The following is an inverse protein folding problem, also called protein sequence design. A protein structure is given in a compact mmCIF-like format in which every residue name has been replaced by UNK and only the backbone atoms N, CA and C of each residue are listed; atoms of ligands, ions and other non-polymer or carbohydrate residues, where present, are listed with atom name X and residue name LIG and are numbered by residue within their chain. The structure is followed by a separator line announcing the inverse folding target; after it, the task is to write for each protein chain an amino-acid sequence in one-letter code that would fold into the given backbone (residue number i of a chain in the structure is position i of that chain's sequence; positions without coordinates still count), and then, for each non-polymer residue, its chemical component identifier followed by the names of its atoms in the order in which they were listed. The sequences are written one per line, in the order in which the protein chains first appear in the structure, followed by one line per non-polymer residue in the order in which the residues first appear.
data_IF_425452406912
#
_entry.id   IF_425452406912
#
_cell.length_a   1.000
_cell.length_b   1.000
_cell.length_c   1.000
_cell.angle_alpha   90.00
_cell.angle_beta   90.00
_cell.angle_gamma   90.00
#
_symmetry.space_group_name_H-M   'P 1'
#
loop_
_entity.id
_entity.type
_entity.pdbx_description
1 polymer ?
#
# COMPACT_ATOMS: atom_id res chain seq x y z
N UNK A 1 -13.81 -20.99 -25.92
CA UNK A 1 -13.22 -19.51 -26.04
C UNK A 1 -12.70 -18.93 -25.33
N UNK A 2 -11.29 -19.70 -26.34
CA UNK A 2 -9.88 -19.19 -26.27
C UNK A 2 -9.77 -17.63 -26.92
N UNK A 3 -9.49 -16.62 -25.99
CA UNK A 3 -9.04 -15.30 -26.14
C UNK A 3 -7.44 -15.04 -26.38
N UNK A 4 -7.30 -16.18 -27.60
CA UNK A 4 -5.86 -15.94 -27.93
C UNK A 4 -4.93 -14.69 -28.39
N UNK A 5 -5.69 -13.65 -27.71
CA UNK A 5 -5.07 -12.44 -28.65
C UNK A 5 -3.59 -12.54 -27.82
N UNK A 6 -2.45 -12.88 -28.20
CA UNK A 6 -1.39 -12.83 -26.98
C UNK A 6 -0.84 -11.43 -26.76
N UNK A 7 -1.13 -11.08 -25.93
CA UNK A 7 -0.81 -10.05 -24.94
C UNK A 7 0.67 -9.55 -24.83
N UNK A 8 1.41 -9.04 -26.20
CA UNK A 8 2.48 -8.73 -26.02
C UNK A 8 3.20 -8.12 -25.63
N UNK A 9 2.81 -7.71 -24.26
CA UNK A 9 3.34 -7.09 -22.95
C UNK A 9 4.26 -7.88 -21.83
N UNK A 10 3.95 -9.28 -22.35
CA UNK A 10 4.84 -9.74 -20.74
C UNK A 10 6.16 -10.15 -21.38
N UNK A 11 7.17 -9.81 -22.45
CA UNK A 11 8.26 -10.16 -22.98
C UNK A 11 9.38 -10.00 -21.98
N UNK A 12 8.95 -8.80 -20.91
CA UNK A 12 10.06 -8.98 -20.06
C UNK A 12 10.06 -9.49 -18.63
N UNK A 13 9.42 -10.10 -18.80
CA UNK A 13 8.85 -10.67 -17.32
C UNK A 13 10.12 -12.07 -17.36
N UNK A 14 10.26 -12.61 -16.39
CA UNK A 14 11.00 -13.93 -15.68
C UNK A 14 10.34 -14.96 -16.00
N UNK A 15 10.94 -16.12 -16.65
CA UNK A 15 10.35 -16.91 -16.69
C UNK A 15 9.49 -17.84 -15.45
N UNK A 16 10.06 -17.92 -14.26
CA UNK A 16 9.73 -18.04 -13.20
C UNK A 16 8.92 -17.30 -12.41
N UNK A 17 8.12 -16.24 -12.99
CA UNK A 17 7.25 -15.58 -12.63
C UNK A 17 5.76 -16.20 -13.20
N UNK A 18 4.86 -16.84 -12.15
CA UNK A 18 3.81 -17.16 -12.45
C UNK A 18 2.77 -16.32 -12.57
N UNK A 19 2.22 -15.78 -13.70
CA UNK A 19 1.36 -14.66 -13.60
C UNK A 19 -0.52 -15.00 -12.94
N UNK A 20 -0.82 -14.67 -11.99
CA UNK A 20 -2.27 -14.76 -11.53
C UNK A 20 -3.60 -14.08 -12.20
N UNK A 21 -3.25 -12.44 -12.27
CA UNK A 21 -4.14 -11.96 -13.20
C UNK A 21 -3.34 -10.68 -14.18
N UNK A 22 -3.91 -10.55 -15.33
CA UNK A 22 -3.29 -9.06 -15.67
C UNK A 22 -4.37 -8.16 -16.13
N UNK A 23 -4.32 -7.08 -15.87
CA UNK A 23 -5.11 -5.96 -16.08
C UNK A 23 -4.39 -4.75 -17.07
N UNK A 24 -4.79 -3.83 -17.64
CA UNK A 24 -4.06 -2.46 -18.47
C UNK A 24 -3.34 -2.02 -17.38
N UNK A 25 -3.59 -1.95 -16.15
CA UNK A 25 -2.61 -1.22 -15.27
C UNK A 25 -1.73 -1.96 -14.10
N UNK A 26 -2.19 -3.38 -13.79
CA UNK A 26 -1.35 -3.86 -12.88
C UNK A 26 -1.38 -5.34 -13.52
N UNK A 27 0.11 -6.20 -13.38
CA UNK A 27 -0.49 -7.71 -13.12
C UNK A 27 0.24 -8.06 -12.21
N UNK A 28 -0.31 -9.65 -11.84
CA UNK A 28 0.03 -9.87 -10.36
C UNK A 28 0.32 -11.57 -10.65
N UNK A 29 1.30 -11.72 -10.28
CA UNK A 29 2.20 -13.44 -9.46
C UNK A 29 2.48 -13.58 -8.81
N UNK A 30 3.38 -14.65 -8.68
CA UNK A 30 3.93 -15.20 -7.84
C UNK A 30 5.27 -15.85 -7.81
N UNK A 31 5.96 -15.52 -7.16
CA UNK A 31 7.67 -15.77 -6.94
C UNK A 31 7.95 -16.18 -5.74
N UNK A 32 8.91 -17.79 -5.82
CA UNK A 32 9.03 -18.65 -4.74
C UNK A 32 10.04 -18.48 -4.13
N UNK A 33 11.18 -17.60 -4.39
CA UNK A 33 12.22 -17.23 -3.69
C UNK A 33 12.46 -15.36 -3.75
N UNK A 34 13.57 -15.13 -2.77
CA UNK A 34 13.75 -13.42 -2.56
C UNK A 34 14.51 -13.34 -3.67
N UNK A 35 14.94 -14.15 -4.41
CA UNK A 35 15.86 -14.02 -5.47
C UNK A 35 15.58 -14.24 -6.80
N UNK A 36 14.37 -14.70 -7.17
CA UNK A 36 13.11 -14.47 -8.01
C UNK A 36 12.67 -12.53 -7.70
N UNK A 37 12.64 -12.78 -6.56
CA UNK A 37 11.61 -11.31 -6.84
C UNK A 37 12.38 -10.22 -7.21
N UNK A 38 13.64 -10.06 -6.69
CA UNK A 38 15.04 -9.29 -6.71
C UNK A 38 14.74 -9.03 -8.74
N UNK A 39 15.35 -10.06 -9.15
CA UNK A 39 15.14 -10.52 -10.77
C UNK A 39 13.92 -10.03 -10.99
N UNK A 40 12.78 -10.21 -10.64
CA UNK A 40 11.36 -9.19 -11.00
C UNK A 40 11.37 -8.02 -10.98
N UNK A 41 11.65 -7.71 -9.78
CA UNK A 41 12.00 -6.29 -9.51
C UNK A 41 12.79 -5.40 -10.42
N UNK A 42 14.29 -5.73 -10.74
CA UNK A 42 15.18 -5.23 -11.65
C UNK A 42 14.68 -5.17 -13.16
N UNK A 43 14.15 -6.55 -13.71
CA UNK A 43 13.40 -6.38 -14.87
C UNK A 43 12.89 -5.64 -15.27
N UNK A 44 11.54 -5.62 -14.51
CA UNK A 44 10.10 -4.35 -13.95
C UNK A 44 11.11 -2.85 -13.76
N UNK A 45 12.17 -2.77 -13.50
CA UNK A 45 12.59 -1.44 -13.41
C UNK A 45 13.01 -1.44 -14.63
N UNK A 46 14.07 -1.98 -15.38
CA UNK A 46 14.85 -1.89 -16.61
C UNK A 46 13.41 -1.78 -17.69
N UNK A 47 12.35 -2.47 -17.61
CA UNK A 47 11.17 -2.35 -18.85
C UNK A 47 10.68 -0.92 -18.85
N UNK A 48 9.82 -0.66 -16.97
CA UNK A 48 9.43 0.74 -17.41
C UNK A 48 10.77 1.71 -16.82
N UNK A 49 11.30 1.84 -17.25
CA UNK A 49 12.44 3.15 -16.73
C UNK A 49 11.85 4.07 -15.24
N UNK A 50 11.54 3.31 -14.79
CA UNK A 50 11.30 3.82 -13.78
C UNK A 50 11.59 3.25 -12.20
N UNK A 51 12.07 4.16 -11.37
CA UNK A 51 12.84 2.75 -9.84
C UNK A 51 11.47 3.29 -8.82
N UNK A 52 11.64 2.42 -7.79
CA UNK A 52 10.58 2.51 -6.72
C UNK A 52 11.34 2.33 -5.31
N UNK A 53 11.02 3.13 -4.64
CA UNK A 53 11.68 3.42 -3.45
C UNK A 53 10.06 2.69 -2.34
N UNK A 54 10.33 2.49 -0.99
CA UNK A 54 9.96 1.54 -0.01
C UNK A 54 8.97 3.18 0.37
N UNK A 55 8.04 2.64 0.70
CA UNK A 55 6.11 3.42 1.10
C UNK A 55 5.94 2.54 2.36
N UNK A 56 6.48 1.83 1.99
CA UNK A 56 5.98 1.23 3.87
C UNK A 56 6.26 -0.12 3.54
N UNK A 57 7.12 -0.51 5.23
CA UNK A 57 7.61 -1.89 5.25
C UNK A 57 6.89 -2.30 6.71
N UNK A 58 5.89 -3.54 6.69
CA UNK A 58 5.29 -4.20 7.91
C UNK A 58 6.49 -4.74 8.81
N UNK A 59 7.41 -4.98 8.35
CA UNK A 59 8.96 -5.75 8.68
C UNK A 59 8.88 -5.37 10.60
N UNK A 60 9.21 -4.01 10.68
CA UNK A 60 9.37 -3.64 11.89
C UNK A 60 7.94 -3.29 13.09
N UNK A 61 6.79 -4.52 12.32
CA UNK A 61 5.73 -3.96 13.63
C UNK A 61 5.69 -5.51 13.99
N UNK A 62 5.28 -5.76 15.35
CA UNK A 62 5.53 -6.57 16.06
C UNK A 62 4.76 -7.84 15.53
N UNK A 63 5.09 -8.76 15.25
CA UNK A 63 4.13 -9.93 14.55
C UNK A 63 3.32 -10.72 15.56
N UNK A 64 2.14 -10.30 15.51
CA UNK A 64 1.00 -11.06 16.17
C UNK A 64 1.07 -12.31 16.66
N UNK A 65 0.84 -12.84 17.49
CA UNK A 65 0.95 -13.96 18.37
C UNK A 65 -0.01 -15.00 17.98
N UNK A 66 -1.13 -14.67 17.10
CA UNK A 66 -2.02 -15.15 16.22
C UNK A 66 -2.17 -15.03 14.71
N UNK A 67 -1.66 -15.45 13.82
CA UNK A 67 -1.67 -15.27 12.28
C UNK A 67 -2.96 -14.65 12.25
N UNK A 68 -3.58 -13.77 11.14
CA UNK A 68 -4.77 -13.58 10.55
C UNK A 68 -4.80 -14.52 9.65
N UNK A 69 -5.43 -15.67 9.56
CA UNK A 69 -5.75 -16.40 8.11
C UNK A 69 -6.64 -15.75 7.00
N UNK A 70 -6.68 -16.03 5.84
CA UNK A 70 -7.50 -15.31 4.96
C UNK A 70 -7.54 -16.55 3.81
N UNK A 71 -8.98 -16.34 3.13
CA UNK A 71 -9.14 -17.43 2.22
C UNK A 71 -8.63 -17.04 0.49
N UNK A 72 -8.87 -15.40 0.32
CA UNK A 72 -8.18 -14.85 -0.40
C UNK A 72 -7.64 -13.64 -0.51
N UNK A 73 -6.07 -13.34 -0.95
CA UNK A 73 -5.28 -12.40 -0.87
C UNK A 73 -5.93 -10.89 -2.31
N UNK A 74 -6.16 -10.21 -2.32
CA UNK A 74 -6.80 -9.47 -3.15
C UNK A 74 -7.28 -9.72 -4.71
N UNK A 75 -5.96 -9.92 -5.77
CA UNK A 75 -6.36 -10.74 -6.84
C UNK A 75 -6.08 -12.28 -6.52
N UNK A 76 -5.54 -13.05 -6.07
CA UNK A 76 -4.84 -14.52 -5.40
C UNK A 76 -5.78 -15.12 -4.76
N UNK A 77 -6.43 -15.86 -5.84
CA UNK A 77 -7.58 -17.63 -4.57
C UNK A 77 -7.25 -18.56 -5.18
N UNK A 78 -6.54 -19.72 -4.17
CA UNK A 78 -6.53 -20.96 -4.87
C UNK A 78 -7.47 -21.37 -3.69
N UNK A 79 -8.69 -21.65 -3.30
CA UNK A 79 -9.19 -22.25 -2.39
C UNK A 79 -8.52 -22.73 -1.05
N UNK A 80 -6.95 -22.44 -0.80
CA UNK A 80 -6.53 -22.69 0.70
C UNK A 80 -6.33 -21.62 1.28
N UNK A 81 -6.67 -22.07 2.60
CA UNK A 81 -6.15 -20.86 3.62
C UNK A 81 -4.94 -20.29 3.57
N UNK A 82 -4.82 -18.97 3.48
CA UNK A 82 -3.16 -18.02 3.44
C UNK A 82 -3.09 -17.39 5.02
N UNK A 83 -2.04 -16.95 4.94
CA UNK A 83 -1.22 -16.33 6.01
C UNK A 83 -0.63 -14.96 5.24
N UNK A 84 -1.01 -13.63 5.82
CA UNK A 84 0.15 -12.91 5.27
C UNK A 84 1.34 -12.35 6.32
N UNK A 85 2.61 -12.90 6.05
CA UNK A 85 3.18 -12.30 7.15
C UNK A 85 4.22 -11.43 7.54
N UNK A 86 4.43 -10.30 5.61
CA UNK A 86 4.77 -9.60 5.80
C UNK A 86 4.53 -8.49 4.48
N UNK A 87 4.31 -7.81 4.51
CA UNK A 87 3.94 -6.57 3.43
C UNK A 87 4.82 -5.46 3.15
N UNK A 88 5.23 -5.55 1.75
CA UNK A 88 5.86 -4.13 1.39
C UNK A 88 5.25 -3.71 0.44
N UNK A 89 5.55 -2.42 0.50
CA UNK A 89 4.80 -1.52 -0.81
C UNK A 89 5.96 -0.23 -1.11
N UNK A 90 6.19 -0.53 -2.37
CA UNK A 90 6.88 0.66 -3.35
C UNK A 90 6.15 1.46 -3.58
N UNK A 91 6.77 2.98 -3.96
CA UNK A 91 6.13 3.91 -4.51
C UNK A 91 6.83 4.19 -5.52
N UNK A 92 6.31 4.51 -7.13
CA UNK A 92 7.15 4.81 -7.73
C UNK A 92 7.97 6.51 -7.51
N UNK A 93 9.24 6.40 -7.73
CA UNK A 93 10.17 7.79 -7.85
C UNK A 93 9.33 9.17 -8.10
N UNK A 94 8.35 8.76 -8.77
CA UNK A 94 7.74 9.98 -9.16
C UNK A 94 6.33 10.25 -8.22
N UNK A 95 5.95 9.29 -7.73
CA UNK A 95 4.90 9.79 -6.37
C UNK A 95 5.12 10.99 -5.58
N UNK A 96 4.24 10.58 -4.62
CA UNK A 96 4.46 11.61 -3.27
C UNK A 96 4.96 11.09 -2.62
N UNK A 97 6.02 12.23 -1.98
CA UNK A 97 6.93 12.16 -0.81
C UNK A 97 6.31 12.02 0.20
N UNK A 98 6.51 10.81 0.66
CA UNK A 98 5.39 10.37 2.40
C UNK A 98 6.84 11.20 2.95
N UNK A 99 6.59 12.56 3.49
CA UNK A 99 7.96 13.37 4.29
C UNK A 99 7.64 12.35 5.82
N UNK A 100 9.00 11.28 5.96
CA UNK A 100 8.72 11.26 7.33
C UNK A 100 8.70 12.58 8.49
N UNK A 101 7.68 12.69 8.91
CA UNK A 101 7.65 13.81 9.43
C UNK A 101 9.16 13.25 10.77
N UNK A 102 9.75 14.32 10.00
CA UNK A 102 10.98 14.45 11.46
C UNK A 102 10.61 14.59 12.65
N UNK A 103 10.64 13.45 13.37
CA UNK A 103 9.90 13.58 14.79
C UNK A 103 10.84 15.00 15.24
N UNK A 104 10.51 16.11 15.59
CA UNK A 104 10.79 17.21 16.53
C UNK A 104 12.27 16.83 16.98
N UNK A 105 12.46 16.10 17.84
CA UNK A 105 13.22 15.63 19.20
C UNK A 105 14.98 15.37 18.06
N UNK A 106 14.97 15.07 16.46
CA UNK A 106 16.11 15.63 16.08
C UNK A 106 16.75 16.59 15.93
N UNK A 107 15.78 18.05 16.29
CA UNK A 107 16.10 19.49 16.17
C UNK A 107 16.96 19.94 17.30
N UNK A 108 17.19 18.83 18.69
CA UNK A 108 17.98 19.23 19.72
C UNK A 108 19.48 19.07 20.22
N UNK A 109 20.45 19.42 18.37
CA UNK A 109 21.55 19.30 19.06
C UNK A 109 22.08 20.45 18.40
N UNK A 110 22.71 21.62 18.95
CA UNK A 110 23.05 22.32 19.32
C UNK A 110 24.45 22.49 17.86
N UNK A 111 23.93 23.73 17.09
CA UNK A 111 25.17 24.55 16.18
C UNK A 111 24.57 25.40 15.38
N UNK A 112 24.27 26.45 16.02
CA UNK A 112 23.62 27.73 15.60
C UNK A 112 24.40 28.63 14.57
N UNK A 113 25.84 28.00 13.98
CA UNK A 113 26.25 28.71 13.43
C UNK A 113 27.31 28.37 12.29
N UNK A 114 26.63 27.71 11.78
CA UNK A 114 27.41 27.87 10.14
C UNK A 114 26.04 27.92 8.91
N UNK A 115 25.70 29.44 8.47
CA UNK A 115 25.92 30.01 7.45
C UNK A 115 25.06 28.78 5.79
N UNK A 116 23.81 29.79 5.82
CA UNK A 116 22.88 29.54 4.81
C UNK A 116 23.77 29.73 3.42
N UNK A 117 23.99 28.53 3.33
CA UNK A 117 24.14 28.24 1.23
C UNK A 117 22.75 28.27 1.29
N UNK A 118 22.38 29.33 -0.09
CA UNK A 118 21.28 28.98 -0.71
C UNK A 118 20.97 27.67 -1.71
N UNK A 119 21.09 26.67 -0.66
CA UNK A 119 20.38 25.28 -1.47
C UNK A 119 19.36 25.92 -2.44
N UNK A 120 19.79 25.93 -3.72
CA UNK A 120 18.94 25.89 -4.84
C UNK A 120 18.09 24.77 -4.49
N UNK A 121 16.77 25.17 -4.20
CA UNK A 121 15.66 23.95 -4.19
C UNK A 121 15.16 23.47 -5.46
N UNK A 122 15.94 22.87 -6.32
CA UNK A 122 15.44 22.12 -7.11
C UNK A 122 14.14 21.87 -7.42
N UNK A 123 13.30 22.21 -8.40
CA UNK A 123 11.52 21.69 -7.92
C UNK A 123 11.75 20.65 -8.32
N UNK A 124 11.88 19.50 -7.15
CA UNK A 124 11.70 17.71 -7.35
C UNK A 124 10.21 17.50 -8.43
N UNK A 125 10.86 16.63 -9.04
CA UNK A 125 10.11 16.40 -10.51
C UNK A 125 9.13 15.35 -9.80
N UNK A 126 8.38 15.42 -8.95
CA UNK A 126 7.41 14.49 -8.28
C UNK A 126 6.39 15.12 -8.44
N UNK A 127 5.31 14.47 -9.54
CA UNK A 127 4.14 14.44 -9.91
C UNK A 127 2.61 13.77 -9.01
N UNK A 128 2.86 13.28 -7.78
CA UNK A 128 2.12 12.89 -7.14
C UNK A 128 1.74 11.56 -8.18
N UNK A 129 2.75 10.33 -8.55
CA UNK A 129 2.18 9.49 -9.54
C UNK A 129 1.61 8.25 -8.36
N UNK A 130 0.13 7.62 -8.76
CA UNK A 130 -0.46 6.70 -7.93
C UNK A 130 -0.29 5.20 -7.95
N UNK A 131 1.10 5.35 -9.10
CA UNK A 131 1.65 3.83 -9.12
C UNK A 131 2.44 3.15 -7.63
N UNK A 132 1.88 2.46 -7.22
CA UNK A 132 2.73 1.28 -6.24
C UNK A 132 2.37 0.36 -6.58
N UNK A 133 4.21 -0.88 -6.39
CA UNK A 133 4.24 -1.74 -6.50
C UNK A 133 3.76 -2.30 -5.01
N UNK A 134 3.30 -4.03 -5.12
CA UNK A 134 2.63 -4.74 -3.50
C UNK A 134 3.76 -6.19 -3.94
N UNK A 135 4.49 -5.90 -2.62
CA UNK A 135 4.96 -7.36 -2.12
C UNK A 135 4.57 -7.71 -0.86
N UNK A 136 3.51 -9.01 -1.12
CA UNK A 136 3.00 -10.05 0.22
C UNK A 136 3.94 -11.20 0.53
N UNK A 137 4.46 -11.13 1.29
CA UNK A 137 5.06 -12.57 1.98
C UNK A 137 3.83 -13.64 2.53
N UNK A 138 3.26 -14.64 1.57
CA UNK A 138 2.64 -15.40 1.99
C UNK A 138 2.67 -16.71 2.44
N UNK A 139 2.22 -17.38 3.47
CA UNK A 139 2.08 -18.86 4.00
C UNK A 139 1.02 -19.25 3.11
N UNK A 140 1.44 -20.46 2.85
CA UNK A 140 -0.08 -21.20 2.56
C UNK A 140 -0.09 -22.85 3.33
N UNK A 141 -1.41 -22.93 3.81
CA UNK A 141 -1.46 -24.09 4.44
C UNK A 141 -2.75 -25.57 3.43
N UNK A 142 -1.66 -25.62 2.66
CA UNK A 142 -2.19 -26.75 1.56
C UNK A 142 -2.53 -28.12 1.82
N UNK A 143 -2.64 -28.76 3.24
CA UNK A 143 -2.97 -29.51 3.68
C UNK A 143 -4.38 -29.35 4.13
N UNK A 144 -5.20 -27.52 4.28
CA UNK A 144 -6.28 -27.62 4.78
C UNK A 144 -7.16 -26.69 3.79
N UNK A 145 -6.86 -27.38 2.17
CA UNK A 145 -6.94 -27.09 0.90
C UNK A 145 -8.61 -27.11 0.56
N UNK A 146 -9.78 -26.80 0.20
CA UNK A 146 -10.83 -26.79 -0.01
C UNK A 146 -10.97 -27.10 -1.12
N UNK A 147 -12.16 -28.09 -1.82
CA UNK A 147 -13.07 -27.62 -2.54
C UNK A 147 -13.23 -26.26 -3.58
N UNK A 148 -12.95 -26.02 -4.91
CA UNK A 148 -13.37 -24.43 -5.19
C UNK A 148 -14.90 -24.28 -5.13
N UNK A 149 -15.68 -24.99 -5.07
CA UNK A 149 -17.26 -25.26 -4.75
C UNK A 149 -17.35 -25.23 -3.42
N UNK A 150 -16.61 -25.59 -2.48
CA UNK A 150 -16.80 -25.35 -0.68
C UNK A 150 -17.80 -24.59 -0.46
N UNK A 151 -18.69 -25.59 0.61
CA UNK A 151 -19.97 -24.45 1.48
C UNK A 151 -18.56 -23.29 2.44
N UNK A 152 -19.77 -22.39 2.96
CA UNK A 152 -18.93 -21.50 3.93
C UNK A 152 -18.55 -22.30 5.20
N UNK A 153 -19.34 -23.53 5.77
CA UNK A 153 -19.08 -24.02 6.48
C UNK A 153 -17.84 -25.15 6.45
N UNK A 154 -17.66 -25.84 5.17
CA UNK A 154 -16.05 -26.31 5.05
C UNK A 154 -15.15 -25.68 5.26
N UNK A 155 -15.36 -24.31 4.80
CA UNK A 155 -14.16 -22.86 4.59
C UNK A 155 -14.10 -22.61 6.08
N UNK A 156 -15.18 -22.46 7.10
CA UNK A 156 -15.01 -22.04 8.62
C UNK A 156 -14.06 -23.14 9.40
N UNK A 157 -14.63 -24.17 8.95
CA UNK A 157 -13.64 -25.72 9.45
C UNK A 157 -12.32 -25.87 9.48
N UNK A 158 -11.85 -25.62 7.94
CA UNK A 158 -10.56 -25.60 7.45
C UNK A 158 -9.68 -24.52 8.27
N UNK A 159 -10.37 -22.98 8.10
CA UNK A 159 -9.42 -22.27 8.86
C UNK A 159 -9.12 -22.83 10.44
N UNK A 160 -10.53 -22.92 11.07
CA UNK A 160 -10.52 -23.85 12.22
C UNK A 160 -9.35 -24.74 12.87
N UNK A 161 -8.84 -25.68 11.58
CA UNK A 161 -7.96 -26.53 11.90
C UNK A 161 -6.48 -26.01 11.29
N UNK A 162 -6.50 -24.75 10.86
CA UNK A 162 -5.07 -24.00 10.39
C UNK A 162 -4.71 -23.07 11.73
N UNK A 163 -5.86 -23.11 12.59
CA UNK A 163 -5.40 -21.79 13.95
C UNK A 163 -5.32 -23.35 15.14
N UNK A 164 -5.75 -24.58 15.10
CA UNK A 164 -5.18 -25.56 15.53
C UNK A 164 -3.87 -26.00 15.86
N UNK A 165 -3.89 -26.08 14.29
CA UNK A 165 -2.48 -26.67 13.95
C UNK A 165 -1.37 -26.06 14.12
N UNK A 166 -1.67 -24.84 13.98
CA UNK A 166 -1.14 -23.39 14.79
C UNK A 166 -0.58 -23.17 15.77
N UNK A 167 -1.19 -23.98 16.85
CA UNK A 167 -1.09 -23.90 17.97
C UNK A 167 0.00 -24.76 18.65
N UNK A 168 -0.19 -26.16 18.07
CA UNK A 168 0.17 -27.31 17.76
C UNK A 168 2.01 -27.29 17.57
N UNK A 169 2.19 -26.11 17.03
CA UNK A 169 3.38 -25.38 16.39
C UNK A 169 3.62 -26.47 14.66
N UNK A 170 2.23 -26.26 14.29
CA UNK A 170 2.75 -27.91 13.14
C UNK A 170 2.99 -26.59 11.64
N UNK A 171 4.42 -27.17 11.21
CA UNK A 171 4.94 -26.04 10.15
C UNK A 171 4.21 -26.05 8.67
N UNK A 172 4.73 -24.24 8.44
CA UNK A 172 3.96 -24.10 7.38
C UNK A 172 4.04 -24.81 6.00
N UNK A 173 3.16 -25.08 5.10
CA UNK A 173 3.42 -26.51 4.20
C UNK A 173 4.07 -25.26 2.88
N UNK A 174 3.86 -24.63 2.13
CA UNK A 174 4.51 -23.72 1.57
C UNK A 174 4.90 -21.72 1.82
N UNK A 175 5.66 -21.24 1.54
CA UNK A 175 5.82 -19.90 1.39
C UNK A 175 6.25 -19.40 -0.15
N UNK A 176 5.38 -18.59 -0.14
CA UNK A 176 5.42 -17.94 -1.81
C UNK A 176 5.22 -16.32 -1.75
N UNK A 177 5.84 -15.61 -3.06
CA UNK A 177 5.71 -13.98 -2.52
C UNK A 177 4.81 -13.82 -3.50
N UNK A 178 3.38 -13.10 -2.81
CA UNK A 178 2.23 -12.32 -4.54
C UNK A 178 3.29 -11.22 -4.28
N UNK A 179 2.98 -10.91 -5.88
CA UNK A 179 3.70 -9.55 -6.63
C UNK A 179 3.05 -9.01 -7.15
N UNK A 180 2.65 -7.50 -6.73
CA UNK A 180 1.38 -6.84 -7.93
C UNK A 180 2.31 -5.90 -7.95
N UNK A 181 2.58 -5.83 -10.08
CA UNK A 181 3.40 -4.71 -10.09
C UNK A 181 2.13 -3.72 -10.88
N UNK A 182 2.36 -2.19 -11.03
CA UNK A 182 1.63 -1.68 -12.00
C UNK A 182 3.04 -1.52 -13.21
N UNK A 183 1.48 -1.61 -14.58
CA UNK A 183 2.20 -1.42 -15.62
C UNK A 183 2.05 -0.03 -16.03
N UNK A 184 2.15 0.57 -17.80
CA UNK A 184 2.14 1.81 -17.88
C UNK A 184 0.53 2.61 -17.44
N UNK A 185 -0.43 1.90 -17.56
CA UNK A 185 -1.59 2.27 -17.41
C UNK A 185 -1.86 3.05 -15.94
N UNK A 186 -1.22 2.51 -14.41
CA UNK A 186 -1.09 2.69 -13.50
C UNK A 186 -0.02 4.17 -13.36
N UNK A 187 0.66 4.44 -13.80
CA UNK A 187 1.22 5.87 -13.86
C UNK A 187 0.80 7.29 -15.02
N UNK A 188 -0.09 7.47 -14.06
CA UNK A 188 -0.46 9.20 -14.09
C UNK A 188 0.29 10.45 -13.85
N UNK A 189 0.32 11.35 -14.46
CA UNK A 189 0.62 12.45 -14.14
C UNK A 189 2.29 12.73 -14.64
N UNK A 190 2.98 11.59 -15.17
CA UNK A 190 4.23 11.51 -15.89
C UNK A 190 4.39 10.26 -16.87
N UNK A 191 4.45 10.76 -18.05
CA UNK A 191 5.15 9.36 -19.04
C UNK A 191 6.10 8.87 -18.05
N UNK A 192 5.75 7.27 -18.40
CA UNK A 192 6.61 6.10 -18.06
C UNK A 192 7.48 6.81 -19.86
N UNK A 193 8.59 6.45 -19.47
CA UNK A 193 9.72 6.62 -20.76
C UNK A 193 9.12 6.43 -22.07
N UNK A 194 9.37 6.91 -23.06
CA UNK A 194 8.43 6.75 -24.60
C UNK A 194 9.40 5.70 -25.00
N UNK A 195 10.40 5.41 -23.98
CA UNK A 195 10.93 4.11 -24.73
C UNK A 195 10.77 2.50 -23.65
N UNK A 196 9.41 3.12 -23.13
CA UNK A 196 9.54 1.86 -21.97
C UNK A 196 9.11 0.43 -22.44
N UNK A 197 10.05 -0.30 -22.38
CA UNK A 197 10.15 -1.79 -22.94
C UNK A 197 9.08 -2.66 -22.90
N UNK A 198 8.02 -2.36 -22.39
CA UNK A 198 6.60 -2.95 -22.38
C UNK A 198 6.48 -4.10 -23.59
N UNK A 199 6.44 -3.01 -24.88
CA UNK A 199 6.19 -4.07 -25.63
C UNK A 199 7.95 -4.34 -26.92
N UNK A 200 8.82 -3.90 -26.75
CA UNK A 200 10.17 -4.71 -26.75
C UNK A 200 10.60 -5.63 -26.27
N UNK A 201 10.82 -6.79 -27.17
CA UNK A 201 11.62 -8.02 -26.52
C UNK A 201 12.98 -7.90 -26.00
N UNK A 202 13.35 -7.45 -24.39
CA UNK A 202 14.46 -7.14 -24.39
C UNK A 202 14.82 -8.79 -24.03
N UNK A 203 15.45 -8.53 -25.17
CA UNK A 203 16.51 -9.89 -25.01
C UNK A 203 17.90 -10.09 -23.84
N UNK A 204 17.42 -10.92 -22.89
CA UNK A 204 18.42 -11.04 -21.60
C UNK A 204 19.92 -11.13 -21.50
N UNK A 205 20.10 -10.98 -22.72
CA UNK A 205 21.67 -11.74 -23.35
C UNK A 205 22.69 -10.23 -22.43
N UNK A 206 23.36 -11.20 -22.08
CA UNK A 206 24.82 -10.79 -21.08
C UNK A 206 25.15 -9.63 -20.43
N UNK A 207 25.21 -9.05 -19.10
CA UNK A 207 26.56 -8.94 -18.35
C UNK A 207 25.76 -9.00 -16.82
N UNK A 208 26.03 -10.12 -16.15
CA UNK A 208 26.21 -9.90 -14.80
C UNK A 208 27.19 -10.65 -13.88
N UNK A 209 28.50 -10.63 -14.58
CA UNK A 209 29.73 -11.03 -14.37
C UNK A 209 30.73 -10.16 -14.33
N UNK A 210 31.42 -9.98 -13.45
CA UNK A 210 32.60 -8.45 -13.27
C UNK A 210 31.72 -7.31 -12.35
N UNK A 211 31.73 -7.32 -11.16
CA UNK A 211 31.79 -6.38 -10.68
C UNK A 211 32.00 -6.76 -9.02
N UNK A 212 32.69 -7.63 -8.82
CA UNK A 212 33.45 -8.14 -7.37
C UNK A 212 34.53 -7.97 -7.08
N UNK A 213 35.24 -7.02 -7.19
CA UNK A 213 36.64 -6.62 -7.08
C UNK A 213 36.75 -4.86 -7.00
N UNK A 214 36.16 -4.23 -5.94
CA UNK A 214 37.16 -3.40 -4.98
C UNK A 214 36.46 -3.02 -3.92
N UNK A 215 37.63 -2.98 -3.14
CA UNK A 215 36.83 -1.83 -2.05
C UNK A 215 36.70 -2.59 -0.37
N UNK A 216 37.13 -3.79 0.15
CA UNK A 216 37.88 -3.89 1.02
C UNK A 216 38.96 -2.49 1.62
N UNK A 217 38.75 -1.92 3.14
CA UNK A 217 39.39 -0.94 3.25
C UNK A 217 38.52 -1.32 4.80
N UNK A 218 39.12 -1.18 6.33
CA UNK A 218 38.23 -1.43 7.26
C UNK A 218 38.20 -0.35 7.89
N UNK A 219 37.41 -0.50 9.17
CA UNK A 219 37.91 -0.13 10.34
C UNK A 219 36.70 -1.34 11.43
N UNK A 220 37.27 -1.87 12.36
CA UNK A 220 37.18 -2.59 13.55
C UNK A 220 37.50 -1.18 14.03
N UNK A 221 36.69 -0.93 15.42
CA UNK A 221 36.60 -1.60 16.85
C UNK A 221 35.59 -1.24 17.80
N UNK A 222 35.13 -2.27 18.64
CA UNK A 222 34.90 -1.23 20.16
C UNK A 222 33.26 -1.60 20.67
N UNK A 223 33.34 -2.68 21.74
CA UNK A 223 32.19 -3.06 22.39
C UNK A 223 31.98 -2.30 23.51
N UNK A 224 30.47 -2.66 23.87
CA UNK A 224 30.29 -2.25 25.67
C UNK A 224 29.99 -1.27 25.84
N UNK A 225 28.52 -1.07 26.13
CA UNK A 225 27.63 -0.66 27.82
C UNK A 225 26.42 -0.83 27.62
N UNK A 226 26.29 -1.98 28.75
CA UNK A 226 24.97 -2.09 29.20
C UNK A 226 24.70 -1.13 30.19
N UNK A 227 23.71 -0.50 29.73
CA UNK A 227 22.88 0.24 31.28
C UNK A 227 21.33 0.34 31.68
N UNK A 228 21.19 -0.22 32.36
CA UNK A 228 19.44 -0.08 33.20
C UNK A 228 19.02 1.35 33.49
N UNK A 229 17.39 1.23 33.40
CA UNK A 229 16.74 2.24 33.96
C UNK A 229 16.94 4.09 34.38
N UNK A 230 15.73 4.55 33.59
CA UNK A 230 14.73 5.28 34.42
C UNK A 230 13.98 6.25 33.86
N UNK A 231 12.70 6.27 34.72
CA UNK A 231 11.50 7.10 33.62
C UNK A 231 11.93 8.88 34.54
N UNK A 232 11.15 9.55 33.57
CA UNK A 232 11.12 10.50 33.84
C UNK A 232 10.32 11.67 32.74
N UNK A 233 9.66 12.65 33.29
CA UNK A 233 8.33 13.01 33.64
C UNK A 233 7.55 13.75 32.33
N UNK A 234 5.86 13.06 31.96
CA UNK A 234 5.17 13.64 30.79
C UNK A 234 4.82 15.35 31.03
N UNK A 235 5.19 16.11 30.22
CA UNK A 235 4.56 17.62 30.59
C UNK A 235 4.53 17.84 29.10
N UNK A 236 3.06 18.37 28.67
CA UNK A 236 2.29 19.51 27.60
C UNK A 236 1.38 18.74 26.90
N UNK A 237 0.13 18.60 27.78
CA UNK A 237 -0.98 18.35 26.96
C UNK A 237 -2.13 19.90 26.58
N UNK A 238 -1.68 20.31 25.01
CA UNK A 238 -2.80 21.26 24.74
C UNK A 238 -3.75 20.66 24.76
N UNK A 239 -4.83 21.43 25.63
CA UNK A 239 -6.12 21.68 26.07
C UNK A 239 -6.40 22.03 25.04
N UNK A 240 -7.11 21.30 23.94
CA UNK A 240 -8.06 21.31 22.81
C UNK A 240 -9.49 21.45 23.64
N UNK A 241 -10.40 22.24 23.65
CA UNK A 241 -11.90 22.57 24.44
C UNK A 241 -12.49 21.13 23.57
N UNK A 242 -12.29 20.31 24.52
CA UNK A 242 -13.10 18.63 24.18
C UNK A 242 -14.37 19.13 24.68
N UNK A 243 -15.08 20.19 23.84
CA UNK A 243 -17.11 20.23 23.36
C UNK A 243 -17.04 18.78 23.33
N UNK A 244 -17.77 18.33 24.86
CA UNK A 244 -18.31 16.92 25.14
C UNK A 244 -19.30 16.19 23.96
N UNK A 245 -19.15 16.01 23.06
CA UNK A 245 -20.20 14.80 22.29
C UNK A 245 -20.55 13.84 22.82
N UNK A 246 -22.11 14.30 22.73
CA UNK A 246 -23.23 13.12 24.05
C UNK A 246 -22.35 11.62 23.41
N UNK A 247 -22.16 10.81 24.15
CA UNK A 247 -21.95 9.26 24.04
C UNK A 247 -22.96 8.35 23.21
N UNK A 248 -24.26 9.00 23.03
CA UNK A 248 -24.92 8.49 22.23
C UNK A 248 -24.96 8.49 20.78
N UNK A 249 -24.09 9.55 20.26
CA UNK A 249 -23.85 10.16 18.89
C UNK A 249 -23.69 9.16 18.48
N UNK A 250 -22.37 8.74 19.23
CA UNK A 250 -21.31 8.09 18.59
C UNK A 250 -21.65 6.52 18.48
N UNK A 251 -22.30 5.86 19.64
CA UNK A 251 -23.22 4.75 18.92
C UNK A 251 -24.25 4.62 17.69
N UNK A 252 -25.15 5.69 17.95
CA UNK A 252 -25.94 6.13 16.63
C UNK A 252 -25.30 5.90 15.41
N UNK A 253 -24.02 6.82 15.42
CA UNK A 253 -23.15 6.69 14.15
C UNK A 253 -22.33 5.64 13.59
N UNK A 254 -22.21 4.86 14.51
CA UNK A 254 -21.85 3.56 14.04
C UNK A 254 -22.61 2.40 13.82
N UNK A 255 -23.91 2.65 14.47
CA UNK A 255 -25.14 1.72 13.69
C UNK A 255 -25.23 2.50 12.76
N UNK A 256 -25.55 3.06 12.50
CA UNK A 256 -26.08 3.60 11.14
C UNK A 256 -25.12 3.47 9.91
N UNK A 257 -23.68 3.50 10.17
CA UNK A 257 -23.00 2.85 8.97
C UNK A 257 -22.87 1.36 8.73
N UNK A 258 -23.28 0.08 9.92
CA UNK A 258 -23.01 -0.87 9.63
C UNK A 258 -24.53 -1.41 8.89
N UNK A 259 -25.55 -0.26 9.60
CA UNK A 259 -27.00 -0.99 8.35
C UNK A 259 -26.70 -0.56 6.91
N UNK A 260 -25.94 0.60 6.58
CA UNK A 260 -25.47 1.14 5.32
C UNK A 260 -24.74 0.26 4.58
N UNK A 261 -24.01 -0.36 4.85
CA UNK A 261 -23.02 -1.25 4.54
C UNK A 261 -23.87 -2.64 4.32
N UNK A 262 -24.76 -3.50 5.11
CA UNK A 262 -25.55 -4.55 5.27
C UNK A 262 -26.38 -3.59 3.80
N UNK A 263 -26.93 -2.47 3.68
CA UNK A 263 -28.00 -1.99 2.68
C UNK A 263 -26.96 -2.30 1.12
N UNK A 264 -25.55 -2.09 0.97
CA UNK A 264 -24.96 -1.99 -0.38
C UNK A 264 -24.29 -3.67 -0.40
N UNK A 265 -24.48 -4.31 0.95
CA UNK A 265 -24.12 -6.02 0.59
C UNK A 265 -25.22 -6.88 -0.14
N UNK A 266 -26.85 -6.05 -0.04
CA UNK A 266 -27.76 -6.77 -0.66
C UNK A 266 -28.05 -6.06 -1.68
N UNK A 267 -27.85 -4.62 -1.75
CA UNK A 267 -27.88 -4.53 -3.65
C UNK A 267 -27.48 -5.08 -3.95
N UNK A 268 -26.34 -5.64 -3.89
CA UNK A 268 -25.67 -6.54 -5.01
C UNK A 268 -25.80 -7.44 -5.60
N UNK A 269 -27.01 -8.67 -4.54
CA UNK A 269 -27.38 -9.75 -4.45
C UNK A 269 -29.02 -9.70 -5.61
N UNK A 270 -29.45 -8.62 -5.07
CA UNK A 270 -30.96 -8.40 -5.22
C UNK A 270 -30.82 -7.57 -6.94
N UNK A 271 -31.96 -9.07 -7.40
CA UNK A 271 -32.46 -8.14 -8.53
C UNK A 271 -33.84 -8.47 -8.83
N UNK A 272 -33.98 -7.69 -7.69
CA UNK A 272 -35.40 -6.69 -7.89
C UNK A 272 -35.39 -5.34 -8.23
N UNK A 273 -35.53 -4.83 -9.55
CA UNK A 273 -35.29 -3.42 -9.90
C UNK A 273 -35.96 -2.27 -8.89
N UNK A 274 -37.58 -3.06 -8.47
CA UNK A 274 -38.36 -1.94 -8.27
C UNK A 274 -37.66 -1.81 -6.60
N UNK A 275 -37.33 -2.83 -5.53
CA UNK A 275 -37.31 -2.66 -4.77
C UNK A 275 -35.74 -2.00 -4.33
N UNK A 276 -34.70 -1.85 -5.52
CA UNK A 276 -33.34 -1.17 -5.52
C UNK A 276 -34.08 0.34 -5.75
N UNK A 277 -34.83 0.62 -6.41
CA UNK A 277 -35.32 2.36 -6.53
C UNK A 277 -36.29 2.63 -5.60
N UNK A 278 -37.36 1.75 -4.84
CA UNK A 278 -37.47 1.97 -3.43
C UNK A 278 -36.77 2.37 -2.34
N UNK A 279 -35.82 1.29 -2.24
CA UNK A 279 -34.27 1.75 -1.44
C UNK A 279 -33.45 3.14 -1.74
N UNK A 280 -33.47 3.14 -2.97
CA UNK A 280 -32.68 4.51 -3.44
C UNK A 280 -33.25 5.50 -2.83
N UNK A 281 -34.60 5.90 -2.87
CA UNK A 281 -35.15 6.94 -2.73
C UNK A 281 -35.78 6.97 -1.12
N UNK A 282 -35.45 5.77 -0.64
CA UNK A 282 -35.41 6.23 0.96
C UNK A 282 -34.35 6.60 1.29
N UNK A 283 -32.85 6.01 1.02
CA UNK A 283 -31.86 6.84 1.44
C UNK A 283 -31.30 8.48 0.89
N UNK A 284 -31.60 8.50 -0.12
CA UNK A 284 -31.99 10.08 -0.64
C UNK A 284 -32.82 10.72 -0.05
N UNK A 285 -33.77 10.23 0.26
CA UNK A 285 -34.91 10.97 1.74
C UNK A 285 -34.22 11.58 2.88
N UNK A 286 -33.29 10.46 3.59
CA UNK A 286 -32.31 10.30 4.39
C UNK A 286 -31.10 11.17 4.41
N UNK A 287 -30.58 11.36 2.84
CA UNK A 287 -29.60 11.99 3.29
C UNK A 287 -30.35 13.61 2.88
N UNK A 288 -31.56 13.84 2.24
CA UNK A 288 -31.37 15.52 2.45
C UNK A 288 -32.34 15.94 3.70
N UNK A 289 -32.91 14.99 4.65
CA UNK A 289 -32.86 15.33 6.15
C UNK A 289 -31.83 15.39 7.10
N UNK A 290 -30.37 14.75 6.90
CA UNK A 290 -29.17 14.63 7.15
C UNK A 290 -28.72 16.10 6.81
N UNK A 291 -28.97 16.80 5.91
CA UNK A 291 -28.38 17.92 5.16
C UNK A 291 -28.71 18.81 5.56
N UNK A 292 -30.60 18.86 6.00
CA UNK A 292 -31.05 20.18 6.54
C UNK A 292 -30.94 20.09 8.29
N UNK A 293 -30.90 18.85 8.80
CA UNK A 293 -30.21 19.09 10.11
C UNK A 293 -28.78 19.45 10.26
N UNK A 294 -28.00 19.76 9.64
CA UNK A 294 -26.83 20.28 10.06
C UNK A 294 -26.94 21.83 9.62
N UNK A 295 -26.54 22.15 10.88
CA UNK A 295 -26.86 23.90 10.83
C UNK A 295 -25.66 24.56 10.08
N UNK A 296 -26.19 25.54 9.12
CA UNK A 296 -25.56 26.25 8.33
C UNK A 296 -23.83 26.99 8.89
N UNK A 297 -23.96 27.32 10.24
CA UNK A 297 -22.64 28.14 10.68
C UNK A 297 -21.50 26.85 11.12
N UNK A 298 -22.01 25.66 11.23
CA UNK A 298 -21.34 24.73 11.51
C UNK A 298 -20.27 24.09 11.06
N UNK A 299 -20.36 24.71 9.68
CA UNK A 299 -19.36 24.26 8.31
C UNK A 299 -17.92 25.08 8.90
N UNK A 300 -17.23 24.12 9.42
CA UNK A 300 -15.82 24.04 9.16
C UNK A 300 -15.40 24.80 8.12
N UNK A 301 -15.30 25.98 7.57
CA UNK A 301 -14.77 26.92 6.61
C UNK A 301 -13.28 26.41 6.99
N UNK A 302 -13.20 25.06 5.61
CA UNK A 302 -11.70 24.99 4.85
C UNK A 302 -11.54 26.35 4.63
N UNK A 303 -10.80 27.09 5.36
CA UNK A 303 -9.95 28.27 4.38
C UNK A 303 -9.47 27.54 3.15
N UNK A 304 -9.94 28.23 2.03
CA UNK A 304 -9.63 28.00 0.96
C UNK A 304 -8.15 28.93 1.33
N UNK A 305 -7.14 28.70 1.44
CA UNK A 305 -5.62 29.61 1.25
C UNK A 305 -5.91 29.82 -0.05
N UNK A 306 -6.36 31.79 0.44
CA UNK A 306 -6.62 32.54 -1.04
C UNK A 306 -4.54 31.99 -1.59
N UNK A 307 -4.27 31.75 -3.15
CA UNK A 307 -2.83 31.46 -3.54
C UNK A 307 -2.65 32.92 -3.36
N UNK A 308 -1.02 33.05 -3.14
CA UNK A 308 -0.59 34.26 -2.96
C UNK A 308 -0.30 34.84 -4.32
N UNK A 309 -0.84 36.61 -3.77
CA UNK A 309 -0.74 37.56 -4.74
C UNK A 309 0.63 37.29 -5.01
N UNK A 310 0.95 37.05 -6.32
CA UNK A 310 2.26 37.82 -6.62
C UNK A 310 2.11 38.78 -7.54
N UNK A 311 2.93 39.45 -6.41
CA UNK A 311 3.43 41.17 -6.69
C UNK A 311 3.98 40.91 -7.96
N UNK A 312 3.45 41.65 -9.18
CA UNK A 312 4.53 41.75 -10.42
C UNK A 312 4.83 42.91 -9.75
N UNK A 313 6.45 42.91 -9.48
CA UNK A 313 7.57 43.93 -9.56
C UNK A 313 7.58 44.47 -11.40
N UNK A 314 7.34 45.60 -11.48
CA UNK A 314 7.53 45.98 -12.57
C UNK A 314 9.07 46.29 -12.97
N UNK A 315 9.70 45.94 -13.32
CA UNK A 315 11.34 46.29 -13.79
C UNK A 315 11.24 47.04 -15.09
N UNK A 316 11.11 48.83 -15.09
CA UNK A 316 11.69 49.52 -15.87
C UNK A 316 12.95 49.19 -15.89
N UNK A 317 13.25 49.45 -17.19
CA UNK A 317 15.12 49.41 -17.69
C UNK A 317 15.13 50.95 -18.47
N UNK A 318 16.02 51.29 -17.71
CA UNK A 318 16.71 52.59 -18.63
C UNK A 318 17.92 52.60 -17.96
#
# INVERSE_FOLDING_TARGET
MDNGGQNSHTGWLPTNFKICSSSEEYITGIVSSEEELKHLLESHKRASGTSYTIWSDDSHKKQKVTPRCLWKVEDYSEHVPLSVKRRVIYACQHGKNYKKTTTTDDLHTEHEYTRRKRLHIQNSKKVDCPAKLYVRYVERYDQFAVAKRSSRTEKQVAIKGVLESLKENTSVTSEIIHVKIPLAGAHKNHKTSQNCHFSNNIHYNVALTQDSQRNEIGNQEDLCFDGFDSPVPSTGKQKHSSVSRSPGVAVDQWHLREQLKTLHDISYICTDKEAIKNASRVIHGLCETLKSSLHEEDGLVLQQQEPPRKTLELYQVT
#
